data_IF_358456406463
#
_entry.id   IF_358456406463
#
_cell.length_a   1.000
_cell.length_b   1.000
_cell.length_c   1.000
_cell.angle_alpha   90.00
_cell.angle_beta   90.00
_cell.angle_gamma   90.00
#
_symmetry.space_group_name_H-M   'P 1'
#
loop_
_entity.id
_entity.type
_entity.pdbx_description
1 polymer ?
#
# COMPACT_ATOMS: atom_id res chain seq x y z
N UNK A 1 -45.13 -23.18 47.64
CA UNK A 1 -44.61 -23.02 46.55
C UNK A 1 -44.29 -21.60 46.16
N UNK A 2 -44.66 -20.45 47.12
CA UNK A 2 -44.94 -18.81 46.38
C UNK A 2 -43.77 -18.43 47.12
N UNK A 3 -43.01 -18.89 47.71
CA UNK A 3 -41.49 -18.45 48.60
C UNK A 3 -40.47 -18.37 48.24
N UNK A 4 -39.91 -19.33 46.89
CA UNK A 4 -38.87 -19.48 46.27
C UNK A 4 -38.91 -18.62 45.13
N UNK A 5 -39.42 -18.35 44.91
CA UNK A 5 -39.93 -17.55 43.29
C UNK A 5 -39.46 -16.34 43.78
N UNK A 6 -40.24 -15.41 44.66
CA UNK A 6 -39.69 -14.24 45.72
C UNK A 6 -38.62 -13.56 45.95
N UNK A 7 -37.82 -14.92 45.94
CA UNK A 7 -36.21 -14.79 46.53
C UNK A 7 -35.31 -14.77 45.32
N UNK A 8 -35.76 -16.12 44.20
CA UNK A 8 -35.21 -15.30 43.22
C UNK A 8 -35.14 -14.18 42.33
N UNK A 9 -36.69 -13.50 42.40
CA UNK A 9 -36.76 -12.41 41.49
C UNK A 9 -35.97 -11.24 42.27
N UNK A 10 -36.03 -11.39 43.77
CA UNK A 10 -35.20 -10.72 44.92
C UNK A 10 -33.66 -10.30 44.28
N UNK A 11 -32.77 -11.87 44.33
CA UNK A 11 -31.35 -12.08 44.50
C UNK A 11 -31.06 -11.28 42.65
N UNK A 12 -32.32 -11.60 41.42
CA UNK A 12 -32.10 -10.94 40.35
C UNK A 12 -32.24 -9.20 40.20
N UNK A 13 -33.08 -9.21 41.31
CA UNK A 13 -33.08 -7.13 41.29
C UNK A 13 -32.11 -6.63 42.18
N UNK A 14 -31.20 -7.60 43.59
CA UNK A 14 -30.61 -7.36 43.66
C UNK A 14 -29.10 -7.46 42.93
N UNK A 15 -29.17 -8.27 42.01
CA UNK A 15 -27.72 -8.42 40.88
C UNK A 15 -27.70 -7.37 39.84
N UNK A 16 -28.76 -6.96 39.96
CA UNK A 16 -28.93 -6.13 38.62
C UNK A 16 -28.61 -4.83 39.45
N UNK A 17 -29.18 -4.67 40.28
CA UNK A 17 -28.69 -3.17 41.37
C UNK A 17 -27.44 -3.31 41.77
N UNK A 18 -26.50 -4.29 41.91
CA UNK A 18 -24.90 -4.35 42.17
C UNK A 18 -24.48 -4.18 40.97
N UNK A 19 -24.92 -4.53 39.61
CA UNK A 19 -24.11 -4.58 38.26
C UNK A 19 -24.42 -2.93 37.78
N UNK A 20 -25.30 -2.14 38.67
CA UNK A 20 -25.89 -0.64 38.25
C UNK A 20 -24.71 0.51 39.46
N UNK A 21 -24.92 -0.67 40.46
CA UNK A 21 -23.95 0.27 41.27
C UNK A 21 -22.71 0.05 40.96
N UNK A 22 -21.75 -1.08 40.41
CA UNK A 22 -20.62 -1.11 39.90
C UNK A 22 -20.31 -0.30 38.60
N UNK A 23 -21.61 0.11 37.83
CA UNK A 23 -21.16 0.58 36.59
C UNK A 23 -21.78 2.44 37.26
N UNK A 24 -22.13 2.61 38.38
CA UNK A 24 -21.91 4.18 38.52
C UNK A 24 -20.44 4.59 39.91
N UNK A 25 -20.36 3.71 40.20
CA UNK A 25 -19.51 4.47 41.35
C UNK A 25 -17.98 4.24 40.71
N UNK A 26 -17.31 5.49 40.71
CA UNK A 26 -16.51 6.32 40.58
C UNK A 26 -15.28 6.50 39.57
N UNK A 27 -15.01 7.62 38.95
CA UNK A 27 -14.23 8.47 37.86
C UNK A 27 -13.01 7.89 38.26
N UNK A 28 -12.17 6.59 37.86
CA UNK A 28 -10.88 5.82 37.89
C UNK A 28 -10.12 6.46 37.16
N UNK A 29 -9.30 7.39 37.88
CA UNK A 29 -7.53 7.71 37.09
C UNK A 29 -7.06 6.45 37.14
N UNK A 30 -7.13 6.26 35.60
CA UNK A 30 -6.73 4.72 35.93
C UNK A 30 -5.12 4.75 35.59
N UNK A 31 -4.41 4.36 35.83
CA UNK A 31 -2.58 4.18 35.59
C UNK A 31 -2.70 3.46 34.53
N UNK A 32 -1.65 3.80 33.73
CA UNK A 32 -1.81 2.75 32.07
C UNK A 32 -1.22 1.14 32.43
N UNK A 33 -2.12 0.53 32.14
CA UNK A 33 -1.26 -0.79 32.52
C UNK A 33 -0.58 -1.67 31.24
N UNK A 34 0.31 -1.72 31.35
CA UNK A 34 0.94 -1.81 30.58
C UNK A 34 0.55 -2.82 29.48
N UNK A 35 0.41 -2.58 28.02
CA UNK A 35 0.05 -3.63 27.13
C UNK A 35 0.62 -4.41 26.78
N UNK A 36 0.81 -6.12 27.33
CA UNK A 36 0.91 -7.36 26.99
C UNK A 36 0.76 -7.46 25.10
N UNK A 37 1.58 -6.90 24.26
CA UNK A 37 1.53 -7.07 22.95
C UNK A 37 1.08 -8.90 22.32
N UNK A 38 -0.29 -8.77 22.03
CA UNK A 38 -0.57 -10.61 21.32
C UNK A 38 0.29 -10.45 20.10
N UNK A 39 1.31 -11.44 19.81
CA UNK A 39 1.71 -11.35 18.27
C UNK A 39 0.99 -11.85 17.61
N UNK A 40 0.19 -11.07 16.77
CA UNK A 40 -0.70 -11.39 15.35
C UNK A 40 0.48 -11.69 14.22
N UNK A 41 1.08 -12.81 14.30
CA UNK A 41 2.25 -13.21 12.92
C UNK A 41 0.98 -13.16 11.70
N UNK A 42 0.44 -12.38 11.21
CA UNK A 42 -0.06 -12.28 10.10
C UNK A 42 0.10 -11.16 8.98
N UNK A 43 0.05 -11.55 7.60
CA UNK A 43 0.28 -10.62 6.57
C UNK A 43 -1.05 -10.17 6.22
N UNK A 44 -1.20 -9.00 6.01
CA UNK A 44 -2.34 -7.83 5.45
C UNK A 44 -2.02 -8.21 4.24
N UNK A 45 -3.13 -9.01 3.53
CA UNK A 45 -3.86 -8.50 2.12
C UNK A 45 -4.16 -6.85 1.74
N UNK A 46 -3.67 -6.22 0.51
CA UNK A 46 -3.77 -4.69 0.20
C UNK A 46 -3.85 -4.83 -1.00
N UNK A 47 -4.28 -3.93 -1.94
CA UNK A 47 -4.52 -2.96 -3.15
C UNK A 47 -3.92 -2.08 -2.98
N UNK A 48 -2.65 -1.55 -4.09
CA UNK A 48 -2.12 -0.31 -3.69
C UNK A 48 -2.31 0.12 -5.39
N UNK A 49 -2.93 1.14 -5.28
CA UNK A 49 -3.46 1.83 -6.63
C UNK A 49 -2.58 3.06 -7.27
N UNK A 50 -1.70 3.16 -7.88
CA UNK A 50 -1.05 4.31 -8.19
C UNK A 50 -2.03 5.13 -9.62
N UNK A 51 -2.07 6.18 -9.54
CA UNK A 51 -2.66 7.36 -10.47
C UNK A 51 -1.85 7.35 -11.75
N UNK A 52 -2.66 8.08 -12.73
CA UNK A 52 -2.14 7.83 -14.69
C UNK A 52 -0.87 9.00 -13.98
N UNK A 53 -1.23 10.15 -13.60
CA UNK A 53 -0.47 10.72 -12.83
C UNK A 53 0.86 10.65 -12.84
N UNK A 54 1.00 10.27 -11.27
CA UNK A 54 2.14 9.44 -10.65
C UNK A 54 3.08 8.65 -11.95
N UNK A 55 2.50 7.91 -12.81
CA UNK A 55 2.94 7.04 -13.45
C UNK A 55 3.54 7.70 -15.18
N UNK A 56 3.01 8.91 -15.00
CA UNK A 56 3.00 9.65 -16.44
C UNK A 56 4.61 10.45 -15.92
N UNK A 57 4.39 11.27 -14.52
CA UNK A 57 5.52 11.33 -14.10
C UNK A 57 6.99 10.83 -14.09
N UNK A 58 6.73 9.51 -13.17
CA UNK A 58 7.90 8.83 -13.48
C UNK A 58 8.46 8.13 -14.31
N UNK A 59 7.53 7.62 -15.78
CA UNK A 59 8.10 7.23 -16.86
C UNK A 59 8.99 8.66 -16.91
N UNK A 60 8.12 10.41 -17.13
CA UNK A 60 9.43 11.17 -17.61
C UNK A 60 10.60 11.38 -16.85
N UNK A 61 10.50 11.07 -16.02
CA UNK A 61 11.83 11.17 -14.85
C UNK A 61 12.54 10.38 -15.36
N UNK A 62 12.64 9.08 -15.45
CA UNK A 62 13.42 7.76 -16.07
C UNK A 62 14.01 8.22 -17.02
N UNK A 63 13.00 9.06 -18.74
CA UNK A 63 13.33 8.96 -19.66
C UNK A 63 14.50 10.26 -19.84
N UNK A 64 14.18 11.07 -18.92
CA UNK A 64 15.00 12.50 -18.72
C UNK A 64 15.95 12.04 -18.13
N UNK A 65 16.39 11.17 -17.08
CA UNK A 65 17.30 10.77 -16.32
C UNK A 65 18.60 9.47 -17.47
N UNK A 66 17.68 8.58 -18.57
CA UNK A 66 18.16 7.79 -19.32
C UNK A 66 18.73 8.37 -20.69
N UNK A 67 17.97 9.30 -21.43
CA UNK A 67 18.11 9.70 -22.43
C UNK A 67 19.88 10.25 -22.53
N UNK A 68 21.02 11.20 -21.68
CA UNK A 68 21.70 11.98 -21.78
C UNK A 68 23.25 10.67 -21.78
N UNK A 69 22.45 9.63 -21.06
CA UNK A 69 23.70 8.60 -20.81
C UNK A 69 23.72 7.86 -22.15
N UNK A 70 22.34 7.24 -22.75
CA UNK A 70 22.55 7.10 -24.01
C UNK A 70 23.28 7.66 -24.74
N UNK A 71 22.41 8.60 -25.36
CA UNK A 71 22.71 9.83 -26.39
C UNK A 71 24.54 9.61 -26.58
N UNK A 72 25.36 10.16 -24.82
CA UNK A 72 26.57 10.08 -25.10
C UNK A 72 27.37 8.86 -25.13
N UNK A 73 27.02 7.13 -25.33
CA UNK A 73 27.27 6.70 -24.99
C UNK A 73 27.37 6.16 -26.83
N UNK A 74 25.87 6.44 -27.61
CA UNK A 74 26.12 6.75 -29.20
C UNK A 74 27.15 7.54 -29.69
N UNK A 75 27.04 8.28 -28.97
CA UNK A 75 28.34 9.36 -29.48
C UNK A 75 29.65 9.06 -29.39
N UNK A 76 29.94 8.33 -28.19
CA UNK A 76 31.34 7.48 -28.23
C UNK A 76 31.42 6.39 -29.14
N UNK A 77 30.76 5.51 -29.35
CA UNK A 77 30.69 4.21 -30.22
C UNK A 77 30.75 4.98 -31.57
N UNK A 78 30.08 5.93 -32.20
CA UNK A 78 30.46 6.88 -33.56
C UNK A 78 32.01 7.24 -33.29
N UNK A 79 32.36 8.05 -32.10
CA UNK A 79 33.70 8.25 -32.40
C UNK A 79 34.58 7.04 -32.26
N UNK A 80 34.24 5.99 -31.30
CA UNK A 80 35.55 4.92 -31.91
C UNK A 80 35.68 4.40 -32.89
N UNK A 81 34.90 4.20 -33.99
CA UNK A 81 35.04 3.85 -35.07
C UNK A 81 35.61 5.36 -36.33
N UNK A 82 35.70 6.09 -35.90
CA UNK A 82 36.09 7.04 -36.09
C UNK A 82 38.18 6.98 -35.95
N UNK A 83 38.73 7.62 -37.48
CA UNK A 83 40.17 8.22 -37.52
C UNK A 83 40.78 8.78 -36.30
N UNK A 84 42.02 8.44 -35.28
CA UNK A 84 42.48 9.19 -34.14
C UNK A 84 42.49 10.91 -34.24
N UNK A 85 42.57 10.89 -35.32
CA UNK A 85 42.61 12.39 -35.34
C UNK A 85 41.45 13.12 -36.07
N UNK A 86 40.72 13.12 -35.87
CA UNK A 86 39.08 13.33 -35.96
C UNK A 86 38.33 13.29 -35.22
N UNK A 87 38.64 12.04 -33.94
CA UNK A 87 37.63 12.06 -33.18
C UNK A 87 37.32 13.56 -32.09
N UNK A 88 38.40 14.95 -32.09
CA UNK A 88 38.19 15.88 -31.13
C UNK A 88 37.31 16.96 -31.98
N UNK A 89 36.71 16.93 -33.09
CA UNK A 89 36.13 17.44 -33.85
C UNK A 89 34.74 17.05 -34.24
N UNK A 90 35.06 15.61 -34.91
CA UNK A 90 33.54 14.77 -34.73
C UNK A 90 32.43 15.12 -33.36
N UNK A 91 33.72 14.69 -31.90
CA UNK A 91 32.71 14.63 -30.65
C UNK A 91 32.31 15.98 -30.82
N UNK A 92 32.35 17.03 -31.17
CA UNK A 92 32.20 18.54 -31.03
C UNK A 92 30.83 18.85 -31.99
N UNK A 93 30.83 18.18 -32.73
CA UNK A 93 29.94 18.26 -33.95
C UNK A 93 28.77 17.24 -33.30
N UNK A 94 28.83 16.34 -32.83
CA UNK A 94 27.97 15.23 -32.85
C UNK A 94 27.21 15.51 -31.55
N UNK A 95 27.99 16.36 -30.40
CA UNK A 95 27.25 17.16 -29.36
C UNK A 95 26.43 18.10 -29.40
N UNK A 96 26.66 19.08 -30.29
CA UNK A 96 26.41 20.22 -30.87
C UNK A 96 24.95 20.10 -31.62
N UNK A 97 24.74 18.97 -32.52
CA UNK A 97 24.11 18.42 -33.36
C UNK A 97 23.25 17.63 -32.73
N UNK A 98 23.08 16.56 -31.75
CA UNK A 98 22.92 15.73 -31.80
C UNK A 98 22.50 15.52 -29.91
N UNK A 99 21.22 16.87 -29.99
CA UNK A 99 21.04 16.25 -28.70
C UNK A 99 19.35 15.89 -28.08
N UNK A 100 19.37 14.68 -28.51
CA UNK A 100 18.10 14.38 -28.52
C UNK A 100 17.07 14.52 -27.37
N UNK A 101 15.72 14.24 -27.47
CA UNK A 101 14.88 14.46 -25.64
C UNK A 101 13.56 14.12 -26.18
N UNK A 102 13.61 13.33 -25.70
CA UNK A 102 12.46 11.84 -25.52
C UNK A 102 11.31 12.53 -24.59
N UNK A 103 10.18 12.66 -25.09
CA UNK A 103 9.00 13.21 -24.51
C UNK A 103 7.72 12.31 -24.88
N UNK A 104 7.11 12.08 -22.76
CA UNK A 104 6.06 11.10 -22.82
C UNK A 104 5.17 11.99 -23.13
N UNK A 105 4.22 11.21 -24.37
CA UNK A 105 3.17 12.33 -25.18
C UNK A 105 1.46 11.75 -24.86
N UNK A 106 1.77 10.69 -23.98
CA UNK A 106 0.60 9.32 -23.70
C UNK A 106 0.99 8.28 -23.09
N UNK A 107 0.04 8.04 -21.74
CA UNK A 107 0.47 6.81 -20.87
C UNK A 107 -1.70 6.41 -21.24
N UNK A 108 -2.09 5.33 -21.48
CA UNK A 108 -2.87 4.82 -21.58
C UNK A 108 -3.23 3.41 -20.54
N UNK A 109 -3.94 3.19 -19.66
CA UNK A 109 -3.88 2.14 -19.04
C UNK A 109 -4.97 1.08 -20.52
N UNK A 110 -4.77 0.19 -20.98
CA UNK A 110 -5.00 -0.73 -21.20
C UNK A 110 -4.97 -2.48 -21.00
N UNK A 111 -5.75 -3.56 -21.33
CA UNK A 111 -5.85 -4.83 -20.64
C UNK A 111 -4.92 -5.39 -20.49
N UNK A 112 -3.82 -5.17 -20.97
CA UNK A 112 -2.01 -5.98 -21.12
C UNK A 112 -1.11 -5.21 -20.75
N UNK A 113 -1.47 -3.87 -20.14
CA UNK A 113 -0.45 -2.74 -19.87
C UNK A 113 -0.85 -1.63 -20.41
N UNK A 114 0.26 -0.53 -20.66
CA UNK A 114 -0.04 0.62 -21.10
C UNK A 114 0.45 0.97 -22.64
N UNK A 115 -0.34 1.36 -23.19
CA UNK A 115 0.55 2.33 -24.22
C UNK A 115 0.67 3.78 -24.04
N UNK A 116 1.87 3.97 -24.13
CA UNK A 116 2.84 4.38 -24.05
C UNK A 116 3.16 4.98 -25.39
N UNK A 117 2.89 6.57 -25.92
CA UNK A 117 3.33 7.17 -27.04
C UNK A 117 4.62 8.29 -26.18
N UNK A 118 5.36 8.34 -27.05
CA UNK A 118 7.21 8.64 -26.86
C UNK A 118 7.43 9.37 -28.15
N UNK A 119 7.47 10.61 -28.04
CA UNK A 119 8.28 11.33 -28.99
C UNK A 119 9.84 11.71 -28.71
N UNK A 120 10.62 11.27 -29.74
CA UNK A 120 11.94 11.79 -29.80
C UNK A 120 11.67 12.58 -30.97
N UNK A 121 13.04 13.81 -30.63
CA UNK A 121 13.04 15.02 -30.96
C UNK A 121 14.86 15.02 -31.11
N UNK A 122 14.87 14.82 -32.40
CA UNK A 122 17.06 14.46 -32.41
C UNK A 122 18.10 16.02 -31.93
N UNK A 123 17.08 17.38 -31.66
CA UNK A 123 17.67 18.57 -31.84
C UNK A 123 16.33 19.51 -31.27
N UNK A 124 16.89 20.79 -30.65
CA UNK A 124 16.04 21.59 -30.40
C UNK A 124 15.34 22.33 -31.63
N UNK A 125 13.88 22.35 -31.89
CA UNK A 125 13.34 22.91 -33.08
C UNK A 125 13.14 21.89 -34.10
N UNK A 126 13.53 20.33 -34.01
CA UNK A 126 13.47 19.32 -34.85
C UNK A 126 11.78 19.53 -35.69
N UNK A 127 12.19 19.62 -36.91
CA UNK A 127 10.73 19.74 -37.82
C UNK A 127 10.10 18.55 -37.85
N UNK A 128 10.81 17.22 -37.66
CA UNK A 128 9.76 16.00 -37.86
C UNK A 128 10.50 14.93 -37.28
N UNK A 129 10.09 15.12 -35.60
CA UNK A 129 10.11 14.44 -34.66
C UNK A 129 9.37 13.44 -34.73
N UNK A 130 10.39 11.88 -34.66
CA UNK A 130 9.40 10.66 -33.99
C UNK A 130 8.56 10.28 -33.38
N UNK A 131 7.67 10.52 -33.47
CA UNK A 131 6.30 9.90 -32.43
C UNK A 131 6.04 8.20 -32.57
N UNK A 132 6.05 7.21 -31.54
CA UNK A 132 6.31 5.96 -31.48
C UNK A 132 5.29 5.29 -30.22
N UNK A 133 4.42 4.62 -30.79
CA UNK A 133 3.83 3.96 -29.47
C UNK A 133 4.25 2.46 -29.34
N UNK A 134 4.54 2.61 -27.74
CA UNK A 134 4.56 1.15 -27.07
C UNK A 134 4.00 0.73 -25.98
N UNK A 135 3.62 -0.60 -26.18
CA UNK A 135 2.84 -1.83 -25.25
C UNK A 135 3.97 -1.37 -24.05
N UNK A 136 3.71 -1.04 -22.49
CA UNK A 136 4.51 -0.94 -21.47
C UNK A 136 3.50 -1.89 -20.35
N UNK A 137 4.59 -3.55 -20.44
CA UNK A 137 4.16 -4.17 -19.27
C UNK A 137 4.61 -4.92 -17.85
N UNK A 138 3.68 -4.91 -17.06
CA UNK A 138 4.46 -5.29 -15.78
C UNK A 138 4.15 -6.48 -15.24
N UNK A 139 5.46 -6.78 -15.03
CA UNK A 139 5.64 -8.56 -14.43
C UNK A 139 5.94 -8.37 -13.17
N UNK A 140 5.78 -9.42 -12.01
CA UNK A 140 6.29 -9.83 -10.50
C UNK A 140 7.95 -10.78 -10.93
N UNK A 141 8.71 -9.86 -10.32
CA UNK A 141 9.89 -10.48 -10.98
C UNK A 141 10.14 -11.45 -9.55
N UNK A 142 9.51 -10.78 -8.34
CA UNK A 142 10.08 -11.44 -6.99
C UNK A 142 9.21 -10.82 -6.41
N UNK A 143 9.46 -11.07 -4.88
CA UNK A 143 8.21 -10.50 -3.55
C UNK A 143 8.70 -8.93 -3.46
N UNK A 144 9.77 -7.93 -4.11
CA UNK A 144 9.76 -6.41 -3.67
C UNK A 144 10.16 -5.79 -5.32
N UNK A 145 10.39 -7.04 -6.46
CA UNK A 145 10.86 -5.93 -7.64
C UNK A 145 9.26 -6.52 -8.53
N UNK A 146 9.53 -5.64 -9.56
CA UNK A 146 8.61 -5.42 -10.83
C UNK A 146 9.41 -5.73 -11.56
N UNK A 147 9.23 -6.32 -13.13
CA UNK A 147 10.24 -5.92 -14.19
C UNK A 147 8.96 -5.21 -14.90
N UNK A 148 9.49 -4.28 -15.71
CA UNK A 148 8.57 -3.44 -17.26
C UNK A 148 9.61 -3.65 -18.02
N UNK A 149 8.76 -3.79 -18.43
CA UNK A 149 9.31 -4.51 -20.56
C UNK A 149 8.13 -3.25 -21.28
N UNK A 150 8.81 -3.45 -22.25
CA UNK A 150 8.09 -2.71 -23.37
C UNK A 150 8.36 -3.46 -25.20
N UNK A 151 7.08 -3.38 -25.66
CA UNK A 151 6.89 -4.00 -27.06
C UNK A 151 6.03 -2.96 -28.10
N UNK A 152 6.39 -2.95 -29.08
CA UNK A 152 5.84 -1.80 -30.17
C UNK A 152 4.24 -2.93 -30.04
N UNK A 153 3.64 -1.52 -30.31
CA UNK A 153 2.12 -2.09 -30.74
C UNK A 153 2.15 -2.19 -32.22
N UNK A 154 0.96 -2.55 -32.78
CA UNK A 154 0.83 -2.97 -33.73
C UNK A 154 0.79 -1.74 -34.85
N UNK A 155 1.30 -1.88 -35.95
CA UNK A 155 1.21 -0.57 -36.97
C UNK A 155 2.05 0.62 -36.27
N UNK A 156 3.25 0.47 -35.16
CA UNK A 156 4.47 1.56 -34.64
C UNK A 156 5.29 0.83 -34.50
N UNK A 157 6.27 1.37 -34.90
CA UNK A 157 7.74 1.41 -34.57
C UNK A 157 8.17 1.41 -32.70
N UNK A 158 8.43 0.41 -32.26
CA UNK A 158 9.51 0.74 -30.87
C UNK A 158 10.48 1.09 -31.09
N UNK A 159 10.47 2.29 -30.08
CA UNK A 159 11.74 2.95 -30.04
C UNK A 159 12.89 2.01 -28.67
N UNK A 160 12.21 0.84 -28.26
CA UNK A 160 12.57 0.42 -27.30
C UNK A 160 11.72 -1.39 -27.07
N UNK A 161 12.17 -2.26 -27.24
CA UNK A 161 11.65 -3.57 -26.88
C UNK A 161 12.62 -4.25 -26.03
N UNK A 162 11.83 -5.36 -25.16
CA UNK A 162 12.78 -5.63 -24.29
C UNK A 162 12.82 -5.70 -22.71
N UNK A 163 13.44 -5.87 -21.89
CA UNK A 163 12.99 -5.45 -20.18
C UNK A 163 13.94 -3.56 -20.60
N UNK A 164 13.07 -2.51 -19.76
CA UNK A 164 13.12 -1.24 -19.79
C UNK A 164 13.86 -0.99 -18.69
N UNK A 165 13.81 -1.42 -17.57
CA UNK A 165 13.69 -1.61 -16.08
C UNK A 165 12.94 -2.00 -14.98
N UNK A 166 13.47 -1.77 -13.84
CA UNK A 166 12.90 -2.56 -12.31
C UNK A 166 12.14 -1.58 -12.02
N UNK A 167 11.47 -1.67 -11.03
CA UNK A 167 10.39 -0.46 -9.93
C UNK A 167 10.89 -1.81 -8.44
N UNK A 168 11.10 -0.88 -7.68
CA UNK A 168 11.15 -1.72 -6.21
C UNK A 168 10.23 -1.16 -5.17
N UNK A 169 9.59 -2.60 -5.12
CA UNK A 169 7.93 -1.96 -3.77
C UNK A 169 8.87 -1.83 -2.55
N UNK A 170 9.09 -0.54 -1.97
CA UNK A 170 9.75 -0.55 -0.24
C UNK A 170 8.64 -1.18 0.71
N UNK A 171 7.76 -1.63 0.18
CA UNK A 171 6.65 -1.97 1.37
C UNK A 171 6.27 -3.75 1.10
N UNK A 172 6.04 -4.65 2.28
CA UNK A 172 5.59 -5.87 1.91
C UNK A 172 6.06 -6.65 0.89
N UNK A 173 5.30 -7.86 0.40
CA UNK A 173 5.32 -8.57 -0.36
C UNK A 173 4.40 -8.95 -1.31
N UNK A 174 5.16 -8.26 -2.44
CA UNK A 174 4.29 -7.84 -3.81
C UNK A 174 3.68 -9.30 -4.32
N UNK A 175 2.61 -9.25 -5.01
CA UNK A 175 1.50 -10.93 -5.15
C UNK A 175 1.23 -10.54 -6.43
N UNK A 176 0.95 -9.67 -7.07
CA UNK A 176 0.33 -9.02 -8.39
C UNK A 176 0.64 -7.75 -8.55
N UNK A 177 1.05 -7.26 -10.12
CA UNK A 177 0.69 -6.30 -10.77
C UNK A 177 -0.21 -6.30 -12.01
N UNK A 178 -0.86 -5.43 -12.47
CA UNK A 178 -1.51 -5.16 -13.37
C UNK A 178 -2.34 -3.74 -14.02
N UNK A 179 -1.99 -3.18 -15.10
CA UNK A 179 -3.28 -2.13 -15.41
C UNK A 179 -4.99 -2.32 -14.93
N UNK A 180 -4.85 -0.94 -14.85
CA UNK A 180 -6.94 -1.26 -14.28
C UNK A 180 -7.58 0.37 -15.28
N UNK A 181 -8.74 -0.07 -16.20
CA UNK A 181 -9.01 1.63 -17.01
C UNK A 181 -10.14 1.91 -16.53
N UNK A 182 -10.58 1.38 -14.93
CA UNK A 182 -12.53 1.80 -14.91
C UNK A 182 -11.87 1.69 -13.46
N UNK A 183 -10.66 2.47 -12.77
CA UNK A 183 -11.17 3.14 -11.39
C UNK A 183 -10.89 4.28 -10.65
N UNK A 184 -11.48 5.04 -11.90
CA UNK A 184 -11.24 6.71 -11.20
C UNK A 184 -9.68 7.03 -12.08
N UNK A 185 -9.01 7.83 -11.39
CA UNK A 185 -8.41 8.04 -11.15
C UNK A 185 -6.96 7.20 -11.29
N UNK A 186 -6.93 5.98 -10.68
CA UNK A 186 -5.76 4.95 -10.50
C UNK A 186 -5.98 4.37 -11.89
N UNK A 187 -4.89 3.74 -12.86
CA UNK A 187 -4.71 3.18 -13.83
C UNK A 187 -3.23 1.69 -13.38
N UNK A 188 -2.68 1.64 -12.30
CA UNK A 188 -2.28 0.34 -12.00
C UNK A 188 -2.30 -0.23 -10.41
N UNK A 189 -2.76 -1.20 -10.60
CA UNK A 189 -3.11 -1.88 -9.40
C UNK A 189 -1.70 -2.42 -8.60
N UNK A 190 -1.64 -2.86 -7.74
CA UNK A 190 -0.56 -3.65 -7.32
C UNK A 190 -1.00 -4.20 -5.84
N UNK A 191 -0.96 -5.53 -6.03
CA UNK A 191 -1.21 -6.62 -4.71
C UNK A 191 -0.20 -6.80 -3.44
N UNK A 192 -0.42 -6.44 -2.40
CA UNK A 192 0.41 -6.51 -1.33
C UNK A 192 0.46 -6.95 -0.14
N UNK A 193 1.41 -7.98 0.35
CA UNK A 193 0.80 -8.74 2.03
C UNK A 193 1.83 -7.84 2.34
N UNK A 194 1.29 -6.97 2.95
CA UNK A 194 2.01 -6.22 4.61
C UNK A 194 2.39 -7.31 5.55
N UNK A 195 2.98 -6.87 6.35
CA UNK A 195 3.65 -7.36 7.88
C UNK A 195 3.00 -6.68 8.59
N UNK A 196 2.06 -7.32 9.99
CA UNK A 196 1.14 -6.57 10.37
C UNK A 196 2.21 -6.32 11.27
N UNK A 197 3.15 -6.77 11.84
CA UNK A 197 4.47 -6.26 13.44
C UNK A 197 4.94 -5.27 12.99
N UNK A 198 4.70 -4.40 14.14
CA UNK A 198 5.29 -2.59 14.02
C UNK A 198 6.62 -2.81 14.04
N UNK A 199 7.31 -4.15 14.79
CA UNK A 199 9.07 -4.31 14.72
C UNK A 199 9.40 -5.14 13.36
N UNK A 200 8.74 -5.57 12.44
CA UNK A 200 8.92 -5.90 11.01
C UNK A 200 8.98 -4.95 10.09
N UNK A 201 10.09 -4.42 10.16
CA UNK A 201 10.57 -3.02 9.19
C UNK A 201 10.29 -4.35 7.54
N UNK A 202 8.84 -4.21 7.19
CA UNK A 202 9.20 -4.49 5.83
C UNK A 202 10.71 -4.37 5.03
N UNK A 203 10.60 -5.58 4.55
CA UNK A 203 11.97 -5.81 3.71
C UNK A 203 11.92 -5.00 2.35
N UNK A 204 12.53 -4.07 2.29
CA UNK A 204 12.82 -3.37 1.28
C UNK A 204 13.43 -2.21 1.28
N UNK A 205 13.77 -1.14 2.29
CA UNK A 205 14.96 -0.15 2.52
C UNK A 205 16.44 -1.04 2.50
N UNK A 206 16.99 -1.34 1.53
CA UNK A 206 18.39 -1.54 1.50
C UNK A 206 19.35 -0.15 1.74
N UNK A 207 20.32 -0.48 2.98
CA UNK A 207 21.00 1.28 2.69
C UNK A 207 21.94 0.72 2.28
N UNK A 208 22.06 0.85 0.97
CA UNK A 208 23.66 0.30 0.11
C UNK A 208 23.04 0.45 -1.63
N UNK A 209 24.29 1.02 -2.53
CA UNK A 209 23.79 1.66 -3.63
C UNK A 209 23.43 -0.42 -4.17
N UNK A 210 22.78 -0.38 -4.85
CA UNK A 210 22.91 -1.95 -5.47
C UNK A 210 23.01 -1.65 -6.94
N UNK A 211 23.86 -2.49 -7.46
CA UNK A 211 24.74 -2.77 -9.33
C UNK A 211 23.24 -3.66 -9.42
N UNK A 212 22.75 -3.11 -10.61
CA UNK A 212 22.10 -3.60 -11.09
C UNK A 212 22.73 -5.10 -11.83
N UNK A 213 21.97 -6.60 -11.23
CA UNK A 213 22.69 -7.46 -12.03
C UNK A 213 22.85 -7.49 -13.29
N UNK A 214 23.87 -7.45 -13.83
CA UNK A 214 24.25 -7.59 -15.10
C UNK A 214 23.62 -8.79 -16.05
N UNK A 215 22.16 -8.61 -16.29
CA UNK A 215 21.80 -10.00 -17.20
C UNK A 215 22.95 -10.31 -18.42
N UNK A 216 23.82 -11.52 -18.43
CA UNK A 216 24.49 -11.69 -19.73
C UNK A 216 23.20 -12.41 -20.60
N UNK A 217 23.02 -11.65 -21.56
CA UNK A 217 22.13 -12.13 -22.97
C UNK A 217 22.99 -13.92 -23.20
N UNK A 218 22.23 -14.70 -22.84
CA UNK A 218 22.47 -15.93 -23.72
C UNK A 218 22.12 -15.74 -25.16
N UNK A 219 22.35 -15.35 -25.97
CA UNK A 219 21.49 -16.09 -27.37
C UNK A 219 21.81 -17.05 -27.70
N UNK A 220 21.32 -17.90 -27.80
CA UNK A 220 21.09 -19.66 -28.64
C UNK A 220 21.86 -19.27 -30.04
N UNK A 221 22.86 -20.27 -30.68
CA UNK A 221 23.37 -19.97 -31.79
C UNK A 221 22.49 -19.85 -33.21
N UNK A 222 22.21 -19.34 -33.60
CA UNK A 222 21.53 -19.48 -35.30
C UNK A 222 23.01 -18.79 -36.38
N UNK A 223 23.83 -19.36 -36.53
CA UNK A 223 25.30 -19.04 -37.85
C UNK A 223 24.06 -18.63 -38.99
N UNK A 224 24.08 -17.37 -39.16
CA UNK A 224 24.58 -17.06 -41.06
C UNK A 224 25.27 -15.69 -40.16
N UNK A 225 26.53 -15.66 -41.39
CA UNK A 225 27.91 -14.56 -40.95
C UNK A 225 27.16 -13.15 -41.46
N UNK A 226 26.95 -12.47 -41.27
CA UNK A 226 27.22 -10.46 -41.34
C UNK A 226 27.51 -9.79 -39.81
N UNK A 227 28.59 -9.27 -39.53
CA UNK A 227 29.36 -8.52 -38.61
C UNK A 227 28.40 -8.72 -37.28
N UNK A 228 29.13 -8.64 -36.14
CA UNK A 228 28.17 -8.83 -34.71
C UNK A 228 28.23 -7.09 -34.13
N UNK A 229 26.97 -6.46 -34.62
CA UNK A 229 26.85 -5.52 -34.15
C UNK A 229 26.59 -5.86 -32.32
N UNK A 230 27.48 -5.26 -31.53
CA UNK A 230 27.57 -5.22 -30.20
C UNK A 230 26.73 -4.60 -29.42
N UNK A 231 25.38 -5.27 -29.37
CA UNK A 231 24.93 -3.72 -28.24
C UNK A 231 25.25 -4.23 -26.94
N UNK A 232 25.98 -3.15 -26.46
CA UNK A 232 26.68 -2.60 -25.22
C UNK A 232 25.53 -2.82 -23.77
N UNK A 233 25.71 -3.14 -22.89
CA UNK A 233 25.46 -3.23 -21.33
C UNK A 233 24.97 -1.81 -20.94
N UNK A 234 23.79 -1.13 -20.88
CA UNK A 234 23.40 -0.30 -20.27
C UNK A 234 24.36 0.23 -19.18
N UNK A 235 24.70 1.30 -18.72
CA UNK A 235 24.82 1.50 -17.17
C UNK A 235 23.65 2.20 -16.58
N UNK A 236 23.02 1.38 -15.58
CA UNK A 236 22.34 1.95 -15.02
C UNK A 236 22.04 3.18 -14.12
N UNK A 237 21.61 4.33 -14.02
CA UNK A 237 21.37 5.42 -13.21
C UNK A 237 20.36 5.18 -12.44
N UNK A 238 20.95 5.11 -11.18
CA UNK A 238 19.48 5.00 -9.98
C UNK A 238 18.52 5.81 -10.09
N UNK A 239 17.58 5.50 -9.77
CA UNK A 239 15.97 6.76 -10.01
C UNK A 239 16.13 7.25 -8.52
N UNK A 240 16.20 7.94 -8.34
CA UNK A 240 15.81 8.65 -6.53
C UNK A 240 13.85 8.54 -6.10
N UNK A 241 14.59 8.12 -5.06
CA UNK A 241 13.58 7.74 -4.33
C UNK A 241 12.50 8.99 -4.02
N UNK A 242 11.47 9.40 -4.24
CA UNK A 242 10.55 10.26 -4.08
C UNK A 242 9.34 9.64 -3.79
N UNK A 243 8.67 10.68 -2.73
CA UNK A 243 7.32 10.51 -2.32
C UNK A 243 6.38 10.71 -2.95
N UNK A 244 5.48 9.48 -3.72
CA UNK A 244 4.24 9.92 -4.42
C UNK A 244 2.93 9.08 -3.81
N UNK A 245 1.62 9.65 -4.07
CA UNK A 245 0.81 9.88 -3.88
C UNK A 245 0.36 8.43 -4.04
N UNK A 246 -0.19 7.78 -3.09
CA UNK A 246 -1.03 6.52 -3.26
C UNK A 246 -2.01 6.38 -2.45
N UNK A 247 -3.28 5.05 -3.40
CA UNK A 247 -4.06 4.95 -2.58
C UNK A 247 -4.10 3.51 -2.19
N UNK A 248 -4.07 2.86 -0.57
CA UNK A 248 -3.95 1.49 -0.41
C UNK A 248 -5.81 1.06 0.13
N UNK A 249 -5.64 0.38 -0.77
CA UNK A 249 -7.43 -0.65 -0.29
C UNK A 249 -6.76 -1.50 0.63
N UNK A 250 -7.33 -1.74 1.85
CA UNK A 250 -7.41 -2.97 2.86
C UNK A 250 -9.16 -3.76 2.72
N UNK A 251 -9.12 -4.71 2.07
CA UNK A 251 -10.32 -5.61 1.76
C UNK A 251 -11.21 -6.37 3.07
N UNK A 252 -11.73 -6.48 3.06
CA UNK A 252 -12.48 -6.69 4.65
C UNK A 252 -12.09 -8.16 5.41
N UNK A 253 -11.90 -8.76 4.16
CA UNK A 253 -11.23 -10.39 5.07
C UNK A 253 -10.07 -9.75 5.31
N UNK A 254 -9.03 -8.70 5.24
CA UNK A 254 -8.05 -8.69 5.97
C UNK A 254 -7.90 -8.09 6.97
N UNK A 255 -9.21 -6.74 7.11
CA UNK A 255 -9.76 -6.43 8.48
C UNK A 255 -9.87 -7.18 9.40
N UNK A 256 -10.56 -8.17 8.92
CA UNK A 256 -11.32 -9.62 9.85
C UNK A 256 -10.17 -9.95 10.34
N UNK A 257 -9.45 -10.17 9.95
CA UNK A 257 -8.04 -10.78 10.14
C UNK A 257 -7.40 -10.64 11.67
N UNK A 258 -7.19 -9.36 11.20
CA UNK A 258 -6.87 -8.40 12.44
C UNK A 258 -7.46 -8.70 13.39
N UNK A 259 -8.99 -8.43 13.15
CA UNK A 259 -9.89 -8.54 14.79
C UNK A 259 -9.88 -9.89 15.39
N UNK A 260 -9.73 -10.81 14.92
CA UNK A 260 -9.90 -12.57 15.29
C UNK A 260 -8.17 -12.53 15.61
N UNK A 261 -7.35 -11.69 15.39
CA UNK A 261 -5.90 -11.79 15.66
C UNK A 261 -5.93 -11.49 17.20
N UNK A 262 -6.65 -10.23 17.83
CA UNK A 262 -6.78 -10.01 18.83
C UNK A 262 -7.32 -10.27 19.95
N UNK A 263 -7.10 -11.06 20.76
CA UNK A 263 -7.28 -12.43 21.70
C UNK A 263 -8.23 -11.91 22.87
N UNK A 264 -8.11 -11.33 23.52
CA UNK A 264 -8.03 -10.15 24.25
C UNK A 264 -7.66 -8.87 24.72
N UNK A 265 -8.71 -7.78 24.74
CA UNK A 265 -8.62 -6.64 25.44
C UNK A 265 -8.56 -6.46 26.73
N UNK A 266 -7.90 -5.86 27.44
CA UNK A 266 -8.19 -5.78 28.88
C UNK A 266 -8.77 -4.48 28.77
N UNK A 267 -10.06 -4.21 29.25
CA UNK A 267 -10.92 -2.73 29.48
C UNK A 267 -10.32 -2.62 30.90
N UNK A 268 -10.03 -2.85 32.25
CA UNK A 268 -9.83 -2.90 33.42
C UNK A 268 -9.24 -3.93 34.18
N UNK A 269 -8.80 -4.05 35.50
CA UNK A 269 -8.47 -4.36 36.32
C UNK A 269 -9.59 -5.96 36.80
N UNK A 270 -10.83 -5.57 36.40
CA UNK A 270 -11.95 -6.84 36.74
C UNK A 270 -12.92 -7.03 35.24
N UNK A 271 -12.67 -6.52 34.03
CA UNK A 271 -13.31 -6.76 32.75
C UNK A 271 -12.32 -6.79 31.77
N UNK A 272 -12.32 -8.03 31.13
CA UNK A 272 -11.98 -7.89 29.18
C UNK A 272 -12.88 -8.27 28.61
N UNK A 273 -12.49 -7.43 27.02
CA UNK A 273 -13.16 -8.14 25.65
C UNK A 273 -12.65 -8.98 25.20
N UNK A 274 -13.72 -9.87 24.81
CA UNK A 274 -13.09 -11.32 23.47
C UNK A 274 -13.99 -11.45 22.82
N UNK A 275 -13.64 -12.34 21.67
CA UNK A 275 -14.36 -12.92 20.92
C UNK A 275 -14.68 -12.00 19.38
N UNK A 276 -13.95 -10.32 19.64
CA UNK A 276 -13.74 -9.19 18.70
C UNK A 276 -14.38 -9.75 17.60
N UNK A 277 -15.28 -9.38 16.84
CA UNK A 277 -15.61 -9.51 15.81
C UNK A 277 -15.92 -8.18 14.73
N UNK A 278 -15.34 -8.17 13.58
CA UNK A 278 -15.87 -7.04 12.84
C UNK A 278 -17.00 -7.09 11.41
N UNK A 279 -17.84 -5.92 11.51
CA UNK A 279 -18.86 -5.69 10.39
C UNK A 279 -19.00 -4.31 9.97
N UNK A 280 -19.59 -3.81 9.34
CA UNK A 280 -20.02 -2.92 8.66
C UNK A 280 -21.08 -2.52 8.39
N UNK A 281 -21.47 -1.10 9.06
CA UNK A 281 -22.72 -0.81 9.11
C UNK A 281 -22.70 0.65 8.83
N UNK A 282 -23.29 1.23 7.47
CA UNK A 282 -23.93 2.64 7.08
C UNK A 282 -22.24 3.41 7.03
N UNK A 283 -21.69 2.32 5.87
CA UNK A 283 -19.87 3.45 5.36
C UNK A 283 -18.97 3.32 6.91
N UNK A 284 -19.54 2.51 8.50
CA UNK A 284 -18.42 3.07 9.96
C UNK A 284 -18.47 1.23 9.93
N UNK A 285 -17.39 1.47 10.77
CA UNK A 285 -16.67 0.01 10.88
C UNK A 285 -17.36 -0.36 12.33
N UNK A 286 -18.16 -1.59 12.44
CA UNK A 286 -19.10 -2.18 13.87
C UNK A 286 -18.10 -2.81 14.16
N UNK A 287 -17.67 -2.91 15.41
CA UNK A 287 -16.67 -3.99 16.70
C UNK A 287 -17.55 -4.46 17.29
N UNK A 288 -17.81 -5.88 17.59
CA UNK A 288 -18.81 -6.52 18.59
C UNK A 288 -18.02 -7.55 19.49
N UNK A 289 -17.66 -7.01 20.74
CA UNK A 289 -16.80 -7.76 21.43
C UNK A 289 -18.11 -8.02 22.51
N UNK A 290 -17.91 -9.45 23.35
CA UNK A 290 -17.73 -10.26 24.36
C UNK A 290 -17.41 -9.52 25.91
N UNK A 291 -17.99 -8.79 26.55
CA UNK A 291 -17.45 -8.50 27.80
C UNK A 291 -17.84 -9.71 28.84
N UNK A 292 -16.47 -9.60 29.36
CA UNK A 292 -16.26 -10.95 30.38
C UNK A 292 -15.96 -10.20 31.44
N UNK A 293 -16.05 -10.64 33.14
CA UNK A 293 -15.99 -10.26 34.05
C UNK A 293 -14.72 -11.08 34.42
N UNK A 294 -13.61 -10.92 35.08
CA UNK A 294 -12.75 -11.43 36.07
C UNK A 294 -12.53 -11.23 37.28
N UNK A 295 -12.93 -12.55 38.17
CA UNK A 295 -13.04 -12.75 39.31
C UNK A 295 -11.65 -13.77 39.84
N UNK A 296 -10.45 -12.92 40.30
CA UNK A 296 -9.49 -13.15 40.74
C UNK A 296 -8.73 -13.38 39.32
N UNK A 297 -8.68 -12.46 38.56
CA UNK A 297 -7.33 -12.57 37.18
C UNK A 297 -8.18 -13.89 36.22
N UNK A 298 -9.30 -14.68 36.72
CA UNK A 298 -10.05 -15.95 35.63
C UNK A 298 -11.26 -15.05 35.24
N UNK A 299 -11.19 -15.43 34.06
CA UNK A 299 -12.87 -15.08 33.36
C UNK A 299 -13.78 -16.22 33.73
N UNK A 300 -14.75 -15.52 34.26
CA UNK A 300 -15.41 -16.28 34.95
C UNK A 300 -17.06 -16.00 34.60
N UNK A 301 -17.47 -14.66 34.13
CA UNK A 301 -18.71 -14.88 33.63
C UNK A 301 -19.37 -13.71 32.68
N UNK A 302 -19.53 -14.00 31.19
CA UNK A 302 -20.10 -13.00 29.78
C UNK A 302 -21.30 -12.08 30.57
N UNK A 303 -20.76 -10.84 30.96
CA UNK A 303 -21.58 -9.47 31.60
C UNK A 303 -22.44 -9.45 30.32
N UNK A 304 -22.32 -9.04 29.23
CA UNK A 304 -22.99 -8.78 28.06
C UNK A 304 -21.98 -8.60 26.33
N UNK A 305 -22.22 -7.80 25.50
CA UNK A 305 -21.58 -8.27 24.08
C UNK A 305 -21.67 -6.04 24.26
N UNK A 306 -20.70 -6.03 24.27
CA UNK A 306 -20.66 -4.55 23.66
C UNK A 306 -20.37 -4.34 22.11
N UNK A 307 -20.88 -3.58 21.73
CA UNK A 307 -21.26 -3.00 20.27
C UNK A 307 -20.35 -1.51 19.96
N UNK A 308 -19.52 -0.98 19.72
CA UNK A 308 -18.46 -0.06 19.16
C UNK A 308 -18.78 0.42 17.91
N UNK A 309 -19.06 1.71 17.61
CA UNK A 309 -19.35 2.39 16.54
C UNK A 309 -18.01 2.51 16.23
N UNK A 310 -17.12 2.94 14.97
CA UNK A 310 -15.70 3.51 14.31
C UNK A 310 -15.77 3.79 13.23
N UNK A 311 -15.02 5.21 13.12
CA UNK A 311 -14.68 5.86 11.86
C UNK A 311 -13.22 5.57 11.67
N UNK A 312 -13.11 5.21 10.43
CA UNK A 312 -11.38 5.02 9.95
C UNK A 312 -10.73 6.87 9.83
N UNK A 313 -10.23 7.50 10.52
CA UNK A 313 -9.16 8.72 10.13
C UNK A 313 -7.83 8.31 10.20
N UNK A 314 -7.49 9.64 9.81
CA UNK A 314 -5.81 9.90 9.57
C UNK A 314 -5.08 10.74 10.57
N UNK A 315 -4.53 11.42 11.54
CA UNK A 315 -3.69 11.84 12.38
C UNK A 315 -2.43 11.78 12.60
N UNK A 316 -1.82 12.35 12.43
CA UNK A 316 0.14 12.15 12.22
C UNK A 316 0.78 11.27 11.38
N UNK A 317 -0.22 11.15 10.49
CA UNK A 317 0.58 10.47 8.99
C UNK A 317 0.03 8.88 9.68
N UNK A 318 -0.59 8.55 10.69
CA UNK A 318 -0.85 7.13 10.86
C UNK A 318 -2.76 7.35 10.65
N UNK A 319 -2.92 5.89 10.82
CA UNK A 319 -4.04 5.64 10.82
C UNK A 319 -4.69 5.36 12.41
N UNK A 320 -5.73 6.20 12.53
CA UNK A 320 -6.53 6.15 13.82
C UNK A 320 -7.93 5.57 13.67
N UNK A 321 -8.49 4.93 14.58
CA UNK A 321 -9.90 4.90 14.63
C UNK A 321 -10.50 5.67 15.64
N UNK A 322 -11.43 6.26 15.31
CA UNK A 322 -12.39 7.24 15.87
C UNK A 322 -13.18 6.29 16.64
N UNK A 323 -13.73 6.50 17.91
CA UNK A 323 -14.87 5.90 18.49
C UNK A 323 -15.94 6.48 18.68
N UNK A 324 -17.54 6.62 17.60
CA UNK A 324 -18.67 7.42 17.55
C UNK A 324 -19.14 7.42 18.73
N UNK A 325 -19.22 5.80 19.31
CA UNK A 325 -20.01 5.62 20.27
C UNK A 325 -20.10 3.92 20.56
N UNK A 326 -20.63 3.28 21.95
CA UNK A 326 -20.37 2.62 22.34
C UNK A 326 -21.46 2.05 23.07
N UNK A 327 -22.41 0.79 22.63
CA UNK A 327 -23.42 0.14 23.44
C UNK A 327 -22.90 -1.25 24.17
N UNK A 328 -23.43 -0.92 25.61
CA UNK A 328 -23.94 -2.51 25.98
C UNK A 328 -24.52 -2.80 26.10
N UNK A 329 -24.80 -4.03 25.51
CA UNK A 329 -26.30 -5.10 25.59
C UNK A 329 -26.03 -6.32 26.69
N UNK A 330 -26.87 -6.18 27.66
CA UNK A 330 -27.61 -7.14 28.86
C UNK A 330 -28.31 -7.81 28.82
N UNK A 331 -28.50 -9.19 28.49
CA UNK A 331 -30.09 -9.53 27.76
C UNK A 331 -30.74 -8.89 27.31
N UNK A 332 -32.00 -8.48 27.97
CA UNK A 332 -33.09 -7.60 26.80
C UNK A 332 -32.59 -5.77 27.15
N UNK A 333 -31.47 -5.47 28.17
CA UNK A 333 -31.13 -4.06 28.03
C UNK A 333 -30.21 -3.72 27.82
N UNK A 334 -30.35 -2.42 26.66
CA UNK A 334 -28.97 -2.05 26.30
C UNK A 334 -28.68 -0.35 26.66
N UNK A 335 -27.70 -0.11 27.12
CA UNK A 335 -27.35 1.34 27.91
C UNK A 335 -26.26 1.85 26.61
N UNK A 336 -26.07 2.85 27.32
CA UNK A 336 -24.95 3.86 26.84
C UNK A 336 -23.56 3.95 27.10
N UNK A 337 -22.65 3.48 26.68
CA UNK A 337 -21.53 3.05 27.52
C UNK A 337 -20.25 4.19 26.80
N UNK A 338 -20.45 5.35 26.30
CA UNK A 338 -19.76 6.28 25.58
C UNK A 338 -18.94 6.41 26.63
N UNK A 339 -19.01 6.25 28.17
CA UNK A 339 -17.79 6.79 28.98
C UNK A 339 -16.61 6.12 28.86
N UNK A 340 -16.52 4.85 27.91
CA UNK A 340 -15.34 4.17 28.05
C UNK A 340 -14.95 4.41 26.25
N UNK A 341 -15.65 5.55 25.32
CA UNK A 341 -15.09 5.15 23.99
C UNK A 341 -13.79 6.03 23.83
N UNK A 342 -12.74 6.58 24.66
CA UNK A 342 -11.64 7.08 24.78
C UNK A 342 -10.78 6.11 25.07
N UNK A 343 -10.96 5.21 25.63
CA UNK A 343 -10.22 4.31 26.61
C UNK A 343 -9.99 3.27 25.13
N UNK A 344 -11.06 2.86 24.68
CA UNK A 344 -11.67 1.65 23.40
C UNK A 344 -10.63 2.25 22.95
N UNK A 345 -10.54 3.52 22.02
CA UNK A 345 -9.92 4.37 21.14
C UNK A 345 -8.77 4.56 21.36
N UNK A 346 -8.00 4.42 22.51
CA UNK A 346 -6.80 4.34 23.02
C UNK A 346 -5.81 3.01 22.18
N UNK A 347 -7.04 2.00 23.46
CA UNK A 347 -6.28 0.52 22.79
C UNK A 347 -5.92 0.15 21.21
N UNK A 348 -7.45 0.66 20.95
CA UNK A 348 -7.33 -0.05 19.04
C UNK A 348 -6.08 0.85 18.62
N UNK A 349 -5.80 2.17 18.83
CA UNK A 349 -4.77 2.36 18.19
C UNK A 349 -3.58 2.42 18.50
N UNK A 350 -3.55 1.76 19.57
CA UNK A 350 -2.48 1.13 20.12
C UNK A 350 -1.94 -0.22 19.25
N UNK A 351 -3.32 -1.19 18.75
CA UNK A 351 -2.69 -2.08 18.20
C UNK A 351 -3.20 -2.02 16.52
N UNK A 352 -4.00 -1.36 16.56
CA UNK A 352 -4.28 -1.60 14.75
C UNK A 352 -3.56 0.11 14.34
N UNK A 353 -3.82 1.40 14.92
CA UNK A 353 -2.90 1.82 13.96
C UNK A 353 -1.25 2.24 13.91
N UNK A 354 -0.70 1.30 14.67
CA UNK A 354 0.60 0.75 14.49
C UNK A 354 1.06 -0.07 13.22
N UNK A 355 0.11 -1.06 13.11
CA UNK A 355 0.22 -2.25 12.06
C UNK A 355 0.24 -1.92 10.86
N UNK A 356 -0.36 -0.64 10.32
CA UNK A 356 -0.23 -0.11 8.80
C UNK A 356 0.84 0.40 8.32
N UNK A 357 1.89 1.14 9.52
CA UNK A 357 2.62 2.52 9.49
C UNK A 357 4.08 1.58 8.70
N UNK A 358 3.92 0.72 7.88
CA UNK A 358 5.30 0.12 7.41
C UNK A 358 5.56 0.90 6.05
N UNK A 359 6.03 2.29 6.24
CA UNK A 359 6.81 3.26 5.18
C UNK A 359 5.61 3.99 4.49
N UNK A 360 4.55 3.67 5.03
CA UNK A 360 3.15 4.43 4.21
C UNK A 360 2.78 5.70 5.17
N UNK A 361 2.85 7.09 4.89
CA UNK A 361 1.91 8.44 5.83
C UNK A 361 0.68 8.06 5.02
N UNK A 362 -0.06 8.47 5.83
CA UNK A 362 -1.49 8.65 5.77
C UNK A 362 -2.19 9.24 6.31
N UNK A 363 -2.72 9.93 5.20
CA UNK A 363 -3.18 11.55 4.69
C UNK A 363 -4.87 11.17 5.08
N UNK A 364 -5.74 10.45 4.66
CA UNK A 364 -6.86 9.90 4.63
C UNK A 364 -7.18 8.84 5.14
N UNK A 365 -8.10 8.52 5.65
CA UNK A 365 -8.96 6.62 5.69
C UNK A 365 -10.11 6.88 5.48
N UNK A 366 -11.04 6.22 4.82
CA UNK A 366 -12.77 5.92 4.97
C UNK A 366 -12.67 4.42 4.92
N UNK A 367 -14.32 4.32 4.75
CA UNK A 367 -14.76 2.84 4.31
C UNK A 367 -14.99 3.44 2.94
N UNK A 368 -15.17 2.03 2.35
CA UNK A 368 -15.73 2.39 0.84
C UNK A 368 -14.67 2.89 -0.26
N UNK A 369 -15.35 2.66 -1.54
CA UNK A 369 -14.82 3.94 -2.58
C UNK A 369 -14.68 5.21 -2.52
N UNK A 370 -13.78 6.22 -3.22
CA UNK A 370 -14.16 7.64 -3.13
C UNK A 370 -13.93 8.10 -4.40
N UNK A 371 -14.08 9.36 -4.75
CA UNK A 371 -13.93 10.38 -5.92
C UNK A 371 -12.68 9.73 -6.82
N UNK A 372 -11.64 9.11 -6.35
CA UNK A 372 -10.56 8.78 -6.71
C UNK A 372 -10.49 7.42 -7.36
N UNK A 373 -10.60 6.99 -6.59
CA UNK A 373 -10.88 5.06 -6.46
C UNK A 373 -12.25 4.66 -6.51
N UNK A 374 -12.69 4.79 -7.53
CA UNK A 374 -14.36 4.33 -7.77
C UNK A 374 -14.50 2.27 -7.59
N UNK A 375 -13.71 2.17 -7.19
CA UNK A 375 -13.53 0.65 -7.90
C UNK A 375 -13.27 0.15 -6.16
N UNK A 376 -12.77 0.74 -5.41
CA UNK A 376 -12.92 -0.25 -4.25
C UNK A 376 -14.33 -0.91 -3.59
N UNK A 377 -13.78 -1.75 -2.95
CA UNK A 377 -14.93 -2.36 -2.23
C UNK A 377 -15.87 -2.04 -1.38
N UNK A 378 -17.17 -1.70 -1.65
CA UNK A 378 -17.71 -0.58 -0.21
C UNK A 378 -17.39 -0.69 1.55
N UNK A 379 -16.87 -2.05 1.45
CA UNK A 379 -16.74 -2.88 2.74
C UNK A 379 -15.35 -2.99 3.13
N UNK A 380 -14.46 -2.62 2.14
CA UNK A 380 -13.04 -2.10 2.37
C UNK A 380 -12.94 -0.72 3.28
N UNK A 381 -11.72 -0.88 3.64
CA UNK A 381 -11.09 0.07 4.07
C UNK A 381 -9.72 0.39 2.96
N UNK A 382 -10.35 2.64 2.20
CA UNK A 382 -9.29 2.76 1.61
C UNK A 382 -8.57 4.30 2.48
N UNK A 383 -7.24 4.06 2.57
CA UNK A 383 -6.59 4.75 2.74
C UNK A 383 -5.75 5.65 1.71
N UNK A 384 -5.47 6.72 2.20
CA UNK A 384 -4.98 8.19 0.85
C UNK A 384 -4.11 8.24 1.62
N UNK A 385 -2.70 7.96 0.86
CA UNK A 385 -0.91 8.75 1.83
C UNK A 385 -0.34 8.45 0.70
N UNK A 386 0.83 8.76 1.29
CA UNK A 386 2.23 9.02 0.24
C UNK A 386 3.22 7.41 1.01
N UNK A 387 3.92 7.34 -0.32
CA UNK A 387 5.09 6.16 -0.11
C UNK A 387 6.27 6.72 -0.82
N UNK A 388 7.69 6.33 -0.62
CA UNK A 388 8.45 6.38 -1.22
C UNK A 388 8.87 5.31 -2.48
N UNK A 389 8.45 5.45 -3.67
CA UNK A 389 9.14 4.67 -4.79
C UNK A 389 10.19 4.61 -5.61
N UNK A 390 10.99 3.73 -5.71
CA UNK A 390 12.50 3.63 -6.31
C UNK A 390 12.08 3.21 -7.86
#
# INVERSE_FOLDING_TARGET
MKRRYTRAIQLCWVFLLALLLIGMAAPVNATPTEVRQPQAGGMLETKVYLTQDVLRQRFQDSINQQVPGITANTVNNILNGSPAGDQGWIKSIANTLISPTVTLTGLKAQSNGFDAGLTLSLYSGDPKPTTSHMLVTFNVLNASTIQVNGSSLPGSQALMTGQLTTIQVPIGKLTSVRSITNCGAASLEMGLQLPMDANSKSQGSVPAPYQLATTNFVQSPTNVGSSPTRMLALSSQTVVAQAVPVYVEVPFSSLSAIASGVGELPINNSMTAKNIKLSMQNGKLVVTADIISLVFGTPLLKLGTATTILEPQAANGKLRLHVDQTRLSVLIFTFNADSYNQQIEQSLNNQIGNAINSGLTINGASMGANNQITCAAPDSMLLTGSTSIN
#
